data_IF_168498497303
#
_entry.id   IF_168498497303
#
_cell.length_a   1.000
_cell.length_b   1.000
_cell.length_c   1.000
_cell.angle_alpha   90.00
_cell.angle_beta   90.00
_cell.angle_gamma   90.00
#
_symmetry.space_group_name_H-M   'P 1'
#
loop_
_entity.id
_entity.type
_entity.pdbx_description
1 polymer ?
#
# COMPACT_ATOMS: atom_id res chain seq x y z
N UNK A 1 5.58 -11.60 -1.81
CA UNK A 1 6.32 -11.89 -0.25
C UNK A 1 5.55 -11.72 0.94
N UNK A 2 5.58 -12.55 1.48
CA UNK A 2 4.96 -12.67 2.67
C UNK A 2 5.58 -13.11 4.11
N UNK A 3 6.57 -13.20 3.95
CA UNK A 3 7.71 -13.30 4.73
C UNK A 3 7.63 -14.37 6.37
N UNK A 4 6.49 -15.42 5.48
CA UNK A 4 5.56 -16.41 6.01
C UNK A 4 4.34 -15.93 6.73
N UNK A 5 4.31 -14.63 6.90
CA UNK A 5 3.02 -13.80 7.79
C UNK A 5 1.64 -14.37 6.84
N UNK A 6 0.21 -13.63 7.75
CA UNK A 6 -0.82 -14.43 7.14
C UNK A 6 -1.04 -13.61 5.80
N UNK A 7 -0.58 -13.18 5.21
CA UNK A 7 -0.73 -12.46 4.06
C UNK A 7 -0.58 -13.77 2.74
N UNK A 8 0.12 -14.85 3.04
CA UNK A 8 0.75 -16.16 2.64
C UNK A 8 -0.80 -16.35 2.60
N UNK A 9 -1.60 -16.67 3.06
CA UNK A 9 -2.68 -17.43 3.40
C UNK A 9 -4.01 -16.81 2.23
N UNK A 10 -4.09 -15.63 1.41
CA UNK A 10 -4.86 -15.17 0.91
C UNK A 10 -4.24 -14.46 -0.19
N UNK A 11 -3.31 -13.63 -0.01
CA UNK A 11 -2.66 -12.88 -1.17
C UNK A 11 -2.30 -13.56 -2.98
N UNK A 12 -1.69 -14.49 -2.82
CA UNK A 12 -1.36 -15.60 -3.69
C UNK A 12 -2.65 -15.72 -4.52
N UNK A 13 -3.79 -16.04 -3.96
CA UNK A 13 -4.90 -16.36 -4.59
C UNK A 13 -5.69 -14.92 -5.03
N UNK A 14 -6.10 -14.30 -4.04
CA UNK A 14 -6.39 -12.89 -4.62
C UNK A 14 -5.55 -11.93 -5.89
N UNK A 15 -4.60 -12.72 -6.27
CA UNK A 15 -3.63 -11.81 -7.13
C UNK A 15 -3.77 -12.95 -8.79
N UNK A 16 -3.88 -14.02 -8.19
CA UNK A 16 -4.08 -14.51 -9.21
C UNK A 16 -6.34 -14.59 -9.77
N UNK A 17 -6.72 -14.61 -9.02
CA UNK A 17 -8.21 -14.02 -9.27
C UNK A 17 -8.26 -12.79 -10.04
N UNK A 18 -7.79 -11.94 -9.73
CA UNK A 18 -7.62 -10.66 -10.65
C UNK A 18 -6.70 -11.00 -12.40
N UNK A 19 -6.05 -11.91 -12.35
CA UNK A 19 -5.22 -12.29 -13.87
C UNK A 19 -3.97 -12.25 -13.92
N UNK A 20 -3.21 -11.68 -12.14
CA UNK A 20 -1.88 -11.56 -12.47
C UNK A 20 -0.77 -13.70 -12.22
N UNK A 21 0.10 -13.82 -12.93
CA UNK A 21 0.66 -14.72 -12.97
C UNK A 21 1.51 -14.71 -11.52
N UNK A 22 1.78 -15.83 -10.63
CA UNK A 22 2.02 -15.15 -9.52
C UNK A 22 3.45 -16.05 -9.07
N UNK A 23 4.43 -15.55 -8.40
CA UNK A 23 5.44 -15.84 -8.09
C UNK A 23 5.44 -16.20 -6.64
N UNK A 24 5.42 -17.23 -5.41
CA UNK A 24 5.35 -17.11 -4.15
C UNK A 24 6.68 -16.60 -3.15
N UNK A 25 6.51 -16.31 -2.66
CA UNK A 25 8.19 -16.34 -1.91
C UNK A 25 7.83 -16.14 -0.74
N UNK A 26 7.94 -17.09 0.33
CA UNK A 26 7.78 -17.05 1.71
C UNK A 26 6.44 -16.97 1.87
N UNK A 27 5.55 -17.23 1.30
CA UNK A 27 3.81 -17.65 1.73
C UNK A 27 3.53 -18.70 2.39
N UNK A 28 4.41 -19.72 2.72
CA UNK A 28 3.74 -20.67 3.91
C UNK A 28 4.11 -19.81 5.17
N UNK A 29 2.76 -19.80 6.09
CA UNK A 29 2.41 -19.30 7.55
C UNK A 29 3.17 -20.25 8.26
N UNK A 30 4.52 -19.67 9.13
CA UNK A 30 5.35 -19.57 9.74
C UNK A 30 5.53 -18.45 11.10
N UNK A 31 5.03 -18.87 12.03
CA UNK A 31 4.96 -17.79 13.36
C UNK A 31 6.18 -17.59 13.72
N UNK A 32 7.45 -17.99 13.37
CA UNK A 32 8.65 -17.76 14.01
C UNK A 32 9.06 -17.06 13.08
N UNK A 33 8.90 -16.50 11.70
CA UNK A 33 9.49 -15.65 11.13
C UNK A 33 11.07 -15.90 10.30
N UNK A 34 11.42 -17.82 9.69
CA UNK A 34 12.39 -17.98 9.72
C UNK A 34 13.11 -17.29 8.56
N UNK A 35 12.66 -16.35 7.77
CA UNK A 35 13.31 -15.86 6.89
C UNK A 35 14.12 -14.60 7.11
N UNK A 36 13.22 -13.50 7.66
CA UNK A 36 13.31 -12.23 7.48
C UNK A 36 11.94 -11.58 8.57
N UNK A 37 11.89 -10.14 9.39
CA UNK A 37 11.38 -10.09 9.96
C UNK A 37 10.09 -9.30 8.84
N UNK A 38 8.76 -9.97 8.92
CA UNK A 38 8.10 -9.40 7.79
C UNK A 38 7.23 -8.19 8.28
N UNK A 39 7.82 -7.44 6.96
CA UNK A 39 7.92 -5.72 7.37
C UNK A 39 8.49 -4.64 6.32
N UNK A 40 7.41 -4.39 5.04
CA UNK A 40 7.77 -3.92 3.90
C UNK A 40 8.85 -2.04 4.18
N UNK A 41 8.92 -2.16 5.34
CA UNK A 41 10.28 -1.30 5.50
C UNK A 41 11.51 -2.13 5.99
N UNK A 42 11.25 -3.33 6.38
CA UNK A 42 12.96 -3.91 6.68
C UNK A 42 13.70 -3.97 5.08
N UNK A 43 14.91 -4.11 5.28
CA UNK A 43 15.82 -3.79 3.84
C UNK A 43 15.96 -5.73 3.73
N UNK A 44 15.75 -6.63 4.88
CA UNK A 44 16.09 -7.88 4.08
C UNK A 44 15.08 -8.41 3.44
N UNK A 45 13.88 -8.00 3.98
CA UNK A 45 12.74 -8.25 3.27
C UNK A 45 12.32 -7.74 1.51
N UNK A 46 12.68 -6.28 1.89
CA UNK A 46 12.79 -5.66 -0.06
C UNK A 46 13.96 -5.89 -0.70
N UNK A 47 15.25 -6.91 0.12
CA UNK A 47 15.88 -7.85 -1.03
C UNK A 47 15.69 -8.23 -1.27
N UNK A 48 15.21 -9.29 -0.69
CA UNK A 48 14.66 -10.48 -0.99
C UNK A 48 13.59 -10.38 -2.30
N UNK A 49 12.43 -9.76 -1.92
CA UNK A 49 11.58 -9.29 -3.10
C UNK A 49 12.12 -8.78 -4.35
N UNK A 50 13.23 -7.80 -4.54
CA UNK A 50 13.92 -6.66 -5.37
C UNK A 50 14.61 -8.17 -6.05
N UNK A 51 15.48 -8.96 -5.33
CA UNK A 51 16.44 -9.92 -5.79
C UNK A 51 15.27 -10.87 -6.98
N UNK A 52 13.89 -11.64 -6.04
CA UNK A 52 12.63 -12.45 -6.96
C UNK A 52 12.38 -11.66 -7.86
N UNK A 53 12.34 -10.14 -8.34
CA UNK A 53 11.71 -9.70 -9.01
C UNK A 53 12.82 -10.04 -10.31
N UNK A 54 14.05 -9.42 -10.18
CA UNK A 54 14.90 -9.78 -11.42
C UNK A 54 14.84 -11.09 -11.66
N UNK A 55 15.54 -11.98 -10.86
CA UNK A 55 15.74 -13.37 -10.99
C UNK A 55 14.53 -13.92 -12.63
N UNK A 56 13.40 -13.78 -11.87
CA UNK A 56 12.22 -13.72 -12.60
C UNK A 56 11.46 -13.09 -13.44
N UNK A 57 12.24 -12.24 -13.85
CA UNK A 57 11.65 -10.73 -14.71
C UNK A 57 9.88 -10.58 -14.55
N UNK A 58 10.04 -10.02 -13.06
CA UNK A 58 8.04 -10.10 -12.77
C UNK A 58 8.58 -8.64 -13.36
N UNK A 59 6.97 -8.58 -13.40
CA UNK A 59 6.69 -6.55 -13.50
C UNK A 59 6.87 -6.06 -12.40
N UNK A 60 6.00 -6.62 -11.14
CA UNK A 60 5.90 -5.73 -9.96
C UNK A 60 6.39 -6.75 -8.48
N UNK A 61 6.94 -6.54 -7.65
CA UNK A 61 6.72 -7.13 -6.29
C UNK A 61 5.68 -6.71 -5.38
N UNK A 62 5.50 -6.95 -4.38
CA UNK A 62 4.69 -6.60 -2.95
C UNK A 62 5.28 -7.69 -2.10
N UNK A 63 5.42 -6.65 -1.09
CA UNK A 63 5.56 -7.40 0.03
C UNK A 63 4.57 -7.01 1.57
N UNK A 64 4.02 -8.12 2.04
CA UNK A 64 3.35 -7.34 3.07
C UNK A 64 3.77 -8.14 4.32
N UNK A 65 3.33 -7.04 5.64
CA UNK A 65 3.44 -7.39 6.70
C UNK A 65 3.46 -8.69 7.75
N UNK A 66 3.66 -8.97 8.65
CA UNK A 66 3.16 -9.77 9.65
C UNK A 66 1.60 -10.42 9.50
N UNK A 67 0.75 -9.51 10.00
CA UNK A 67 -0.84 -9.35 9.91
C UNK A 67 -1.60 -8.98 8.56
N UNK A 68 -0.21 -8.62 7.69
CA UNK A 68 -1.03 -8.26 6.32
C UNK A 68 -1.64 -7.00 6.03
N UNK A 69 -1.55 -6.35 7.09
CA UNK A 69 -2.33 -4.92 6.82
C UNK A 69 -1.57 -3.56 5.61
N UNK A 70 -0.26 -3.86 5.71
CA UNK A 70 0.46 -3.12 5.14
C UNK A 70 1.19 -4.05 4.17
N UNK A 71 1.60 -3.04 3.01
CA UNK A 71 1.93 -3.44 1.54
C UNK A 71 2.86 -2.57 1.32
N UNK A 72 4.53 -2.94 0.77
CA UNK A 72 5.89 -2.66 0.03
C UNK A 72 5.72 -3.25 -1.64
N UNK A 73 6.14 -2.06 -1.99
CA UNK A 73 6.03 -2.40 -3.53
C UNK A 73 7.47 -2.43 -4.60
N UNK A 74 7.83 -3.09 -4.73
CA UNK A 74 9.18 -3.32 -5.73
C UNK A 74 8.50 -3.01 -7.39
N UNK A 75 9.53 -2.21 -8.05
CA UNK A 75 9.44 -1.88 -9.43
C UNK A 75 10.03 -2.99 -10.11
N UNK A 76 9.47 -3.04 -11.55
CA UNK A 76 10.20 -4.32 -12.47
C UNK A 76 12.07 -4.51 -12.57
N UNK A 77 12.50 -3.16 -11.83
CA UNK A 77 13.83 -2.90 -12.19
C UNK A 77 14.74 -3.16 -10.41
N UNK A 78 14.15 -3.68 -9.68
CA UNK A 78 13.96 -4.12 -8.35
C UNK A 78 14.36 -3.10 -7.39
N UNK A 79 13.58 -1.77 -8.43
CA UNK A 79 13.42 -0.79 -6.63
C UNK A 79 12.47 -0.39 -6.20
N UNK A 80 12.93 -0.50 -4.69
CA UNK A 80 11.13 -0.01 -3.76
C UNK A 80 10.54 1.82 -4.11
N UNK A 81 9.49 1.65 -4.54
CA UNK A 81 8.42 2.67 -4.51
C UNK A 81 7.89 3.12 -3.22
N UNK A 82 8.34 3.56 -2.50
CA UNK A 82 7.93 4.12 -1.26
C UNK A 82 6.31 4.52 -0.77
N UNK A 83 5.63 3.84 0.02
CA UNK A 83 4.06 3.59 0.35
C UNK A 83 3.86 4.71 -0.10
N UNK A 84 4.44 6.24 0.24
CA UNK A 84 3.43 7.22 0.38
C UNK A 84 3.38 7.75 -1.52
N UNK A 85 3.74 6.92 -2.47
CA UNK A 85 4.24 7.52 -3.72
C UNK A 85 2.86 6.59 -4.16
N UNK A 86 2.59 5.25 -3.57
CA UNK A 86 1.66 4.46 -4.03
C UNK A 86 0.69 4.91 -3.50
N UNK A 87 0.63 5.30 -2.62
CA UNK A 87 -0.81 6.21 -2.03
C UNK A 87 -1.39 7.36 -2.31
N UNK A 88 -0.13 8.08 -3.56
CA UNK A 88 -0.32 8.93 -4.23
C UNK A 88 -1.08 8.52 -5.49
N UNK A 89 -0.48 7.29 -6.24
CA UNK A 89 -1.09 6.88 -7.51
C UNK A 89 -2.45 6.56 -7.52
N UNK A 90 -2.43 5.49 -6.18
CA UNK A 90 -3.51 5.57 -5.75
C UNK A 90 -5.21 6.78 -6.22
N UNK A 91 -4.59 7.53 -5.30
CA UNK A 91 -5.54 8.50 -5.46
C UNK A 91 -5.50 9.30 -6.38
N UNK A 92 -4.30 9.75 -7.14
CA UNK A 92 -4.74 10.09 -8.81
C UNK A 92 -5.43 9.32 -9.48
N UNK A 93 -5.49 7.84 -9.18
CA UNK A 93 -6.69 7.04 -10.13
C UNK A 93 -8.45 7.08 -9.90
N UNK A 94 -8.12 7.05 -8.60
CA UNK A 94 -9.48 7.45 -7.55
C UNK A 94 -10.20 8.57 -8.06
N UNK A 95 -9.40 9.61 -7.74
CA UNK A 95 -9.33 11.22 -8.25
C UNK A 95 -10.19 11.26 -9.58
N UNK A 96 -10.14 10.42 -10.66
CA UNK A 96 -10.57 10.89 -12.37
C UNK A 96 -12.27 10.01 -11.80
N UNK A 97 -12.60 9.00 -10.86
CA UNK A 97 -14.11 8.75 -10.76
C UNK A 97 -14.68 9.39 -9.84
N UNK A 98 -13.79 9.98 -9.17
CA UNK A 98 -13.93 10.52 -8.02
C UNK A 98 -13.98 11.89 -7.61
N UNK A 99 -14.74 12.66 -8.65
CA UNK A 99 -14.05 13.96 -8.56
C UNK A 99 -14.34 14.89 -7.01
N UNK A 100 -13.75 15.68 -6.89
CA UNK A 100 -14.08 17.02 -5.06
C UNK A 100 -13.66 15.91 -4.02
N UNK A 101 -13.19 14.68 -4.42
CA UNK A 101 -13.13 14.11 -2.77
C UNK A 101 -11.82 14.97 -2.59
N UNK A 102 -11.80 14.50 -0.46
CA UNK A 102 -10.68 14.18 0.41
C UNK A 102 -9.77 13.31 0.28
N UNK A 103 -8.55 13.47 0.65
CA UNK A 103 -7.98 12.34 1.00
C UNK A 103 -6.93 13.02 1.89
N UNK A 104 -6.61 12.21 3.26
CA UNK A 104 -5.92 11.91 4.35
C UNK A 104 -4.75 11.27 4.21
N UNK A 105 -3.50 11.95 4.35
CA UNK A 105 -1.89 11.53 4.76
C UNK A 105 -1.32 11.54 5.66
N UNK A 106 -0.89 11.13 6.12
CA UNK A 106 0.20 11.07 7.68
C UNK A 106 0.94 12.29 6.71
N UNK A 107 1.82 13.18 8.04
CA UNK A 107 2.59 14.16 8.42
C UNK A 107 4.14 13.49 8.20
N UNK A 108 4.44 12.56 7.74
CA UNK A 108 5.77 11.61 7.18
C UNK A 108 5.73 11.45 5.44
N UNK A 109 4.26 11.38 4.98
CA UNK A 109 4.21 10.99 3.52
C UNK A 109 4.29 12.33 2.69
N UNK A 110 4.96 11.84 1.49
CA UNK A 110 5.11 13.28 0.28
C UNK A 110 4.87 14.18 0.42
N UNK A 111 5.57 15.38 0.38
CA UNK A 111 4.48 16.77 -0.29
C UNK A 111 3.83 16.81 -1.33
N UNK A 112 3.72 15.91 -2.15
CA UNK A 112 3.63 15.78 -3.49
C UNK A 112 2.10 15.65 -3.92
N UNK A 113 1.56 15.38 -2.72
CA UNK A 113 0.17 15.47 -2.95
C UNK A 113 -0.65 17.19 -2.70
N UNK A 114 0.20 17.53 -2.00
CA UNK A 114 -0.17 19.30 -2.28
C UNK A 114 -0.19 19.46 -3.61
N UNK A 115 1.10 19.46 -4.24
CA UNK A 115 1.03 20.08 -5.83
C UNK A 115 1.11 19.42 -6.85
N UNK A 116 0.22 17.84 -7.05
CA UNK A 116 0.07 17.23 -7.78
C UNK A 116 -1.09 17.95 -8.63
N UNK A 117 -0.85 17.58 -10.09
CA UNK A 117 -1.33 18.18 -11.02
C UNK A 117 -3.13 17.66 -11.53
N UNK A 118 -3.24 16.16 -10.90
CA UNK A 118 -4.05 15.36 -11.35
C UNK A 118 -4.96 15.57 -10.53
N UNK A 119 -4.68 15.45 -9.01
CA UNK A 119 -5.56 15.87 -7.94
C UNK A 119 -5.86 17.20 -7.68
N UNK A 120 -4.81 17.83 -8.42
CA UNK A 120 -6.00 19.56 -8.49
C UNK A 120 -6.83 19.72 -9.83
N UNK A 121 -6.64 19.26 -11.27
CA UNK A 121 -7.54 19.39 -12.18
C UNK A 121 -8.73 18.70 -11.73
N UNK A 122 -8.72 17.80 -10.77
CA UNK A 122 -9.73 16.99 -10.51
C UNK A 122 -10.97 17.79 -8.81
N UNK A 123 -10.21 19.06 -8.78
CA UNK A 123 -10.25 20.02 -7.62
C UNK A 123 -10.52 18.70 -6.23
N UNK A 124 -9.58 17.77 -6.03
CA UNK A 124 -9.72 16.89 -4.70
C UNK A 124 -8.71 18.02 -3.94
N UNK A 125 -9.07 17.45 -2.31
CA UNK A 125 -8.05 18.33 -1.36
C UNK A 125 -7.26 17.27 -0.56
N UNK A 126 -6.66 17.21 -0.47
CA UNK A 126 -5.43 16.39 0.60
C UNK A 126 -5.07 17.33 1.65
N UNK A 127 -5.35 16.36 2.74
CA UNK A 127 -5.71 16.80 4.13
C UNK A 127 -4.00 16.18 5.31
N UNK A 128 -3.37 16.80 5.82
CA UNK A 128 -2.31 16.01 6.31
C UNK A 128 -2.70 16.18 7.81
N UNK A 129 -2.02 14.83 8.59
CA UNK A 129 -2.77 14.69 9.66
C UNK A 129 -1.81 13.80 10.35
N UNK A 130 -1.84 13.82 11.83
CA UNK A 130 -1.12 13.11 12.77
C UNK A 130 -0.61 11.75 12.49
N UNK A 131 0.51 11.08 12.19
CA UNK A 131 0.52 9.76 11.84
C UNK A 131 0.29 8.56 12.67
N UNK A 132 0.15 7.58 12.15
CA UNK A 132 -0.91 6.16 13.30
C UNK A 132 -2.55 5.81 12.99
N UNK A 133 -2.74 4.58 12.45
CA UNK A 133 -3.83 3.67 11.36
C UNK A 133 -5.02 5.05 12.69
N UNK A 134 -4.95 4.22 13.51
CA UNK A 134 -6.21 4.98 14.42
C UNK A 134 -6.28 6.31 14.26
N UNK A 135 -5.65 7.09 13.78
CA UNK A 135 -6.10 8.59 13.65
C UNK A 135 -6.26 8.91 12.47
N UNK A 136 -5.73 8.48 11.25
CA UNK A 136 -5.94 8.77 10.13
C UNK A 136 -7.34 7.76 9.76
N UNK A 137 -7.57 6.31 9.96
CA UNK A 137 -8.71 5.93 9.97
C UNK A 137 -10.37 7.01 10.52
N UNK A 138 -9.72 7.54 11.68
CA UNK A 138 -11.33 8.43 12.53
C UNK A 138 -11.15 9.73 11.68
N UNK A 139 -9.89 10.05 10.93
CA UNK A 139 -9.61 11.37 10.48
C UNK A 139 -10.51 11.09 9.03
N UNK A 140 -10.25 10.01 8.23
CA UNK A 140 -10.96 9.65 7.50
C UNK A 140 -12.45 9.67 7.29
N UNK A 141 -12.62 8.95 8.07
CA UNK A 141 -14.25 8.79 8.42
C UNK A 141 -15.46 10.47 8.98
N UNK A 142 -14.18 11.52 9.97
CA UNK A 142 -15.17 12.35 10.72
C UNK A 142 -14.59 13.73 9.19
N UNK A 143 -13.88 13.37 8.21
CA UNK A 143 -13.76 14.33 6.75
C UNK A 143 -14.77 14.17 6.18
N UNK A 144 -15.23 12.46 6.11
CA UNK A 144 -15.67 12.15 5.04
C UNK A 144 -14.95 11.63 3.51
N UNK A 145 -13.66 11.69 3.63
CA UNK A 145 -12.81 11.47 2.97
C UNK A 145 -12.98 10.29 2.09
N UNK A 146 -12.22 10.35 0.97
CA UNK A 146 -12.72 8.77 -0.06
C UNK A 146 -11.58 7.62 0.15
N UNK A 147 -10.36 8.55 0.59
CA UNK A 147 -9.37 7.46 1.42
C UNK A 147 -8.01 8.27 2.45
N UNK A 148 -7.55 7.05 3.01
CA UNK A 148 -6.19 7.75 3.41
C UNK A 148 -4.87 6.70 3.17
N UNK A 149 -3.78 7.65 3.58
CA UNK A 149 -2.35 6.86 3.19
C UNK A 149 -1.68 7.11 3.82
N UNK A 150 -1.02 5.88 4.57
CA UNK A 150 0.60 6.04 5.66
C UNK A 150 1.52 6.26 4.58
N UNK A 151 2.54 6.58 5.05
CA UNK A 151 4.00 6.20 5.07
C UNK A 151 4.30 4.88 5.12
N UNK A 152 3.77 4.16 6.00
CA UNK A 152 4.36 2.47 6.71
C UNK A 152 3.23 1.76 5.67
N UNK A 153 2.73 2.40 5.03
CA UNK A 153 1.84 1.23 3.73
C UNK A 153 0.50 1.03 4.23
N UNK A 154 0.04 1.31 5.19
CA UNK A 154 -1.03 1.46 5.64
C UNK A 154 -2.02 2.12 4.73
N UNK A 155 -3.10 1.92 4.14
CA UNK A 155 -3.91 2.57 2.89
C UNK A 155 -5.97 1.82 3.56
N UNK A 156 -6.41 3.16 4.07
CA UNK A 156 -7.56 3.21 4.40
C UNK A 156 -8.77 3.25 3.34
N UNK A 157 -9.75 2.67 3.29
CA UNK A 157 -10.37 3.08 2.17
C UNK A 157 -12.01 3.18 2.58
N UNK A 158 -12.94 4.58 2.39
CA UNK A 158 -14.06 4.67 2.62
C UNK A 158 -15.04 4.48 1.96
N UNK A 159 -16.54 4.91 2.40
CA UNK A 159 -17.58 4.56 1.29
C UNK A 159 -17.45 5.65 -0.16
N UNK A 160 -17.53 5.23 -1.55
CA UNK A 160 -17.86 3.98 -1.67
C UNK A 160 -16.94 2.83 -2.00
N UNK A 161 -16.18 2.74 -1.89
CA UNK A 161 -14.68 2.01 -1.91
C UNK A 161 -14.42 0.88 -1.08
N UNK A 162 -14.94 1.35 0.39
CA UNK A 162 -14.94 0.24 1.52
C UNK A 162 -15.88 0.27 2.71
N UNK A 163 -15.64 -0.37 3.69
CA UNK A 163 -16.69 0.32 4.68
C UNK A 163 -16.06 0.90 5.51
N UNK A 164 -15.18 1.96 5.22
CA UNK A 164 -13.99 3.21 6.26
C UNK A 164 -13.52 2.66 7.52
N UNK A 165 -13.57 1.34 7.13
CA UNK A 165 -12.58 0.64 8.44
C UNK A 165 -11.55 0.02 7.97
N UNK A 166 -10.93 -0.49 6.52
CA UNK A 166 -10.53 -0.78 5.97
C UNK A 166 -9.24 -0.59 6.22
N UNK A 167 -7.93 -1.32 6.12
CA UNK A 167 -6.71 -1.10 6.60
C UNK A 167 -6.10 -2.41 5.96
#
# INVERSE_FOLDING_TARGET
ACGNGTAGVFAPDILRGIGCEVIELDCELDWTFPKYNPNPEDLEMLHAISKAVNDNNADIGFGFDGDGDRVGVIDNEGNEIFSDKIGLLIARNLSNTHKNSKFIVDVKSTGLYSTDAVLSQNKCKTLYWKTGHSHIKRKVHNEKALAGFEKSGHFFFNQPLGYGYDD
#
